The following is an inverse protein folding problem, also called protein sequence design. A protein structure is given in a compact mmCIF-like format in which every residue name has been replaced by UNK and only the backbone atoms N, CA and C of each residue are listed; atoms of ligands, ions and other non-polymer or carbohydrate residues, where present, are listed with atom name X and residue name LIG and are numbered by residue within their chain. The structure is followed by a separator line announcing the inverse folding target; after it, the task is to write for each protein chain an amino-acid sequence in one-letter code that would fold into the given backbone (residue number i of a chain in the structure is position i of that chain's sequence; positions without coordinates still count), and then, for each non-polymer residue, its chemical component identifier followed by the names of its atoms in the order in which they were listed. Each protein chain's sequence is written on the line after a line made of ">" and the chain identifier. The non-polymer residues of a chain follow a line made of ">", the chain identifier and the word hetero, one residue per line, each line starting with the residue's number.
data_IF_817897083062
#
_entry.id   IF_817897083062
#
_cell.length_a   1.000
_cell.length_b   1.000
_cell.length_c   1.000
_cell.angle_alpha   90.00
_cell.angle_beta   90.00
_cell.angle_gamma   90.00
#
_symmetry.space_group_name_H-M   'P 1'
#
loop_
_entity.id
_entity.type
_entity.pdbx_description
1 polymer ?
#
# COMPACT_ATOMS: atom_id res chain seq x y z
N UNK A 1 71.12 -5.31 14.36
CA UNK A 1 69.79 -5.73 12.92
C UNK A 1 68.57 -5.22 14.09
N UNK A 2 68.27 -4.52 14.46
CA UNK A 2 67.70 -3.50 13.33
C UNK A 2 65.93 -3.74 13.58
N UNK A 3 65.23 -2.81 14.34
CA UNK A 3 64.21 -2.00 14.22
C UNK A 3 62.75 -2.77 13.60
N UNK A 4 61.61 -3.10 13.70
CA UNK A 4 60.67 -2.34 14.14
C UNK A 4 59.53 -2.25 15.04
N UNK A 5 59.07 -1.57 15.52
CA UNK A 5 57.72 -0.93 16.03
C UNK A 5 56.46 -0.75 15.31
N UNK A 6 55.73 -1.34 15.19
CA UNK A 6 54.67 -0.85 14.42
C UNK A 6 53.47 -1.29 15.81
N UNK A 7 53.17 -0.25 16.26
CA UNK A 7 51.63 0.26 17.08
C UNK A 7 50.77 0.64 15.95
N UNK A 8 49.27 0.61 16.17
CA UNK A 8 48.27 1.30 15.55
C UNK A 8 47.89 0.58 14.12
N UNK A 9 46.75 -0.23 14.48
CA UNK A 9 45.76 -0.36 13.30
C UNK A 9 44.59 -0.92 13.38
N UNK A 10 44.05 -1.85 14.85
CA UNK A 10 42.90 -2.40 14.82
C UNK A 10 41.50 -1.43 15.24
N UNK A 11 41.73 -0.16 15.21
CA UNK A 11 40.42 0.44 15.59
C UNK A 11 39.48 0.75 14.19
N UNK A 12 40.07 0.55 12.77
CA UNK A 12 39.12 1.58 11.61
C UNK A 12 38.73 0.01 10.67
N UNK A 13 38.94 -1.14 11.09
CA UNK A 13 38.22 -2.35 10.55
C UNK A 13 36.79 -2.61 11.09
N UNK A 14 36.82 -2.44 12.14
CA UNK A 14 35.61 -3.36 13.21
C UNK A 14 34.68 -1.84 13.10
N UNK A 15 35.09 -0.91 13.20
CA UNK A 15 33.64 0.50 12.49
C UNK A 15 33.32 0.09 11.19
N UNK A 16 33.89 0.21 10.25
CA UNK A 16 33.47 0.00 8.42
C UNK A 16 32.67 -1.04 8.49
N UNK A 17 32.75 -2.34 9.01
CA UNK A 17 32.04 -3.60 9.14
C UNK A 17 31.12 -3.05 10.09
N UNK A 18 30.85 -2.33 11.27
CA UNK A 18 29.29 -2.46 11.84
C UNK A 18 28.91 -1.20 11.08
N UNK A 19 29.15 0.05 10.47
CA UNK A 19 28.72 1.08 9.48
C UNK A 19 27.69 0.44 8.60
N UNK A 20 28.97 -0.82 7.43
CA UNK A 20 28.14 -1.47 6.39
C UNK A 20 27.18 -2.35 6.94
N UNK A 21 27.17 -2.69 7.81
CA UNK A 21 25.79 -3.77 8.00
C UNK A 21 24.82 -2.79 8.52
N UNK A 22 24.95 -1.67 9.75
CA UNK A 22 24.03 -1.00 9.57
C UNK A 22 23.28 0.00 8.85
N UNK A 23 23.85 -0.05 7.30
CA UNK A 23 23.78 0.15 5.91
C UNK A 23 22.80 -0.60 5.20
N UNK A 24 23.09 -1.85 5.66
CA UNK A 24 22.40 -3.14 4.73
C UNK A 24 21.16 -3.65 5.29
N UNK A 25 21.15 -3.33 6.81
CA UNK A 25 19.93 -3.38 7.41
C UNK A 25 18.98 -2.31 7.18
N UNK A 26 19.30 -1.05 6.92
CA UNK A 26 18.47 0.24 6.72
C UNK A 26 17.81 -0.62 5.23
N UNK A 27 19.31 -0.05 4.17
CA UNK A 27 18.52 -0.77 2.97
C UNK A 27 17.19 -2.31 3.23
N UNK A 28 17.79 -2.94 3.09
CA UNK A 28 16.62 -3.94 3.49
C UNK A 28 15.43 -3.83 3.70
N UNK A 29 15.44 -2.98 5.01
CA UNK A 29 13.94 -2.71 5.82
C UNK A 29 13.09 -1.53 4.67
N UNK A 30 14.17 -1.13 4.15
CA UNK A 30 13.74 0.54 3.13
C UNK A 30 13.33 -0.61 2.01
N UNK A 31 13.64 -1.61 1.31
CA UNK A 31 13.12 -2.59 0.32
C UNK A 31 12.02 -3.20 0.39
N UNK A 32 12.00 -3.47 2.19
CA UNK A 32 10.82 -4.63 2.44
C UNK A 32 9.76 -3.54 2.38
N UNK A 33 9.61 -2.39 3.20
CA UNK A 33 8.57 -1.82 3.13
C UNK A 33 7.66 -1.21 1.76
N UNK A 34 9.28 -0.50 0.67
CA UNK A 34 8.56 -0.47 -0.75
C UNK A 34 7.93 -1.56 -1.27
N UNK A 35 8.39 -2.79 -1.13
CA UNK A 35 7.58 -4.10 -1.92
C UNK A 35 6.77 -4.37 -0.70
N UNK A 36 6.27 -3.93 0.28
CA UNK A 36 4.33 -3.61 0.40
C UNK A 36 3.97 -2.67 0.68
N UNK A 37 4.18 -2.04 0.33
CA UNK A 37 3.47 -0.94 -0.62
C UNK A 37 3.27 -0.98 -1.97
N UNK A 38 3.93 -1.26 -2.89
CA UNK A 38 3.58 -1.94 -4.21
C UNK A 38 2.80 -2.67 -4.05
N UNK A 39 2.52 -4.12 -2.93
CA UNK A 39 1.75 -4.63 -2.98
C UNK A 39 0.04 -4.38 -2.82
N UNK A 40 0.06 -3.24 -1.53
CA UNK A 40 -0.99 -2.45 -1.02
C UNK A 40 -1.53 -1.74 -1.78
N UNK A 41 -0.70 -1.55 -3.04
CA UNK A 41 -1.08 -0.55 -4.07
C UNK A 41 -2.10 -1.23 -5.23
N UNK A 42 -1.30 -2.37 -5.52
CA UNK A 42 -2.38 -3.28 -6.38
C UNK A 42 -3.08 -3.90 -6.07
N UNK A 43 -3.20 -4.12 -4.52
CA UNK A 43 -4.24 -4.69 -3.88
C UNK A 43 -5.85 -3.59 -3.69
N UNK A 44 -5.23 -2.48 -3.88
CA UNK A 44 -6.27 -1.32 -3.56
C UNK A 44 -7.17 -0.62 -5.00
N UNK A 45 -6.01 -0.86 -6.43
CA UNK A 45 -6.21 -0.89 -7.42
C UNK A 45 -7.62 -2.33 -7.94
N UNK A 46 -7.07 -3.45 -7.37
CA UNK A 46 -8.14 -4.52 -7.53
C UNK A 46 -9.23 -4.26 -6.67
N UNK A 47 -9.07 -3.74 -5.46
CA UNK A 47 -10.54 -3.64 -4.73
C UNK A 47 -11.03 -2.70 -5.00
N UNK A 48 -10.99 -1.43 -5.50
CA UNK A 48 -11.13 -0.45 -6.30
C UNK A 48 -12.41 -0.75 -7.39
N UNK A 49 -11.35 -1.61 -8.56
CA UNK A 49 -12.24 -1.91 -9.98
C UNK A 49 -13.25 -3.17 -9.76
N UNK A 50 -13.29 -4.04 -8.11
CA UNK A 50 -14.12 -4.70 -8.00
C UNK A 50 -15.40 -3.81 -7.09
N UNK A 51 -15.44 -2.89 -7.06
CA UNK A 51 -16.41 -1.83 -6.34
C UNK A 51 -16.97 -1.62 -6.84
N UNK A 52 -16.03 -0.37 -8.02
CA UNK A 52 -16.79 0.28 -9.18
C UNK A 52 -17.91 -0.82 -9.96
N UNK A 53 -17.11 -2.01 -10.11
CA UNK A 53 -18.32 -2.91 -10.92
C UNK A 53 -19.62 -3.18 -10.42
N UNK A 54 -19.16 -3.42 -9.41
CA UNK A 54 -20.51 -4.22 -8.32
C UNK A 54 -21.53 -2.85 -8.02
N UNK A 55 -21.20 -1.48 -8.29
CA UNK A 55 -21.90 0.28 -8.21
C UNK A 55 -22.61 -0.07 -9.74
N UNK A 56 -21.65 -0.57 -10.64
CA UNK A 56 -22.08 -0.36 -12.05
C UNK A 56 -23.36 -1.40 -12.02
N UNK A 57 -22.92 -2.57 -11.51
CA UNK A 57 -24.08 -3.32 -11.95
C UNK A 57 -25.68 -3.23 -11.37
N UNK A 58 -25.56 -2.60 -10.07
CA UNK A 58 -26.35 -1.87 -9.46
C UNK A 58 -27.43 -0.74 -9.72
N UNK A 59 -26.42 0.12 -10.67
CA UNK A 59 -27.00 1.43 -11.70
C UNK A 59 -27.57 0.57 -12.49
N UNK A 60 -27.06 -0.34 -13.07
CA UNK A 60 -27.80 -1.09 -14.30
C UNK A 60 -29.21 -1.74 -13.89
N UNK A 61 -29.15 -2.59 -13.10
CA UNK A 61 -30.32 -2.87 -12.18
C UNK A 61 -31.68 -1.87 -12.19
N UNK A 62 -30.66 -0.70 -11.47
CA UNK A 62 -31.63 0.59 -10.99
C UNK A 62 -32.39 1.52 -12.19
N UNK A 63 -31.60 1.17 -13.58
CA UNK A 63 -32.01 1.59 -14.57
C UNK A 63 -33.50 0.81 -15.42
N UNK A 64 -34.07 -0.57 -14.57
CA UNK A 64 -35.00 -0.87 -14.84
C UNK A 64 -36.16 -1.15 -14.37
N UNK A 65 -37.08 -0.19 -14.74
CA UNK A 65 -38.41 0.22 -13.79
C UNK A 65 -39.55 -0.88 -13.21
N UNK A 66 -39.10 -1.80 -13.80
CA UNK A 66 -39.25 -3.23 -12.64
C UNK A 66 -38.77 -3.42 -12.10
N UNK A 67 -37.63 -3.72 -12.11
CA UNK A 67 -36.44 -4.02 -10.60
C UNK A 67 -36.62 -2.76 -9.48
N UNK A 68 -36.21 -1.45 -10.06
CA UNK A 68 -36.70 -0.53 -9.56
C UNK A 68 -38.10 -0.36 -8.29
N UNK A 69 -39.03 -1.13 -9.08
CA UNK A 69 -40.27 -1.00 -8.45
C UNK A 69 -40.39 -2.09 -7.36
N UNK A 70 -39.44 -2.76 -7.27
CA UNK A 70 -39.46 -3.85 -6.50
C UNK A 70 -38.47 -3.87 -5.11
N UNK A 71 -37.57 -2.89 -5.88
CA UNK A 71 -36.01 -2.50 -4.82
C UNK A 71 -36.73 -0.90 -3.78
N UNK A 72 -37.69 -0.28 -4.73
CA UNK A 72 -37.95 1.10 -3.93
C UNK A 72 -38.15 1.19 -2.63
N UNK A 73 -38.33 -0.17 -1.63
CA UNK A 73 -38.61 0.29 -0.79
C UNK A 73 -37.74 -0.58 0.49
N UNK A 74 -36.96 -1.21 -0.43
CA UNK A 74 -35.56 -2.09 0.31
C UNK A 74 -34.48 -0.98 0.66
N UNK A 75 -34.85 -0.51 2.05
CA UNK A 75 -33.46 0.07 2.53
C UNK A 75 -32.18 -0.41 3.14
N UNK A 76 -32.19 -1.83 2.63
CA UNK A 76 -30.91 -2.85 2.84
C UNK A 76 -29.96 -2.44 1.27
N UNK A 77 -30.95 -2.92 0.00
CA UNK A 77 -30.48 -2.63 -1.06
C UNK A 77 -29.72 -1.28 -1.11
N UNK A 78 -30.29 -0.10 -0.40
CA UNK A 78 -30.12 1.46 -0.81
C UNK A 78 -29.01 1.09 0.10
N UNK A 79 -28.91 0.55 1.24
CA UNK A 79 -27.99 0.99 2.33
C UNK A 79 -26.22 0.29 1.76
N UNK A 80 -26.49 -0.61 1.11
CA UNK A 80 -25.15 -1.79 0.94
C UNK A 80 -25.45 -0.73 -0.77
N UNK A 81 -25.87 -0.43 -1.30
CA UNK A 81 -25.66 0.47 -2.91
C UNK A 81 -24.61 1.58 -1.90
N UNK A 82 -24.88 2.32 -1.31
CA UNK A 82 -24.55 3.59 -0.15
C UNK A 82 -23.39 3.29 0.35
N UNK A 83 -23.25 2.71 0.90
CA UNK A 83 -21.99 1.59 1.57
C UNK A 83 -20.57 1.60 0.59
N UNK A 84 -21.26 0.90 -0.28
CA UNK A 84 -20.17 0.58 -1.49
C UNK A 84 -19.47 1.78 -2.59
N UNK A 85 -20.31 2.94 -2.31
CA UNK A 85 -19.91 3.93 -2.75
C UNK A 85 -18.66 4.78 -2.10
N UNK A 86 -19.12 4.83 -0.51
CA UNK A 86 -18.03 4.95 0.76
C UNK A 86 -16.91 4.36 0.63
N UNK A 87 -17.07 3.28 0.79
CA UNK A 87 -15.88 1.71 0.12
C UNK A 87 -15.03 2.19 -1.22
N UNK A 88 -15.46 2.77 -2.38
CA UNK A 88 -14.65 3.29 -3.23
C UNK A 88 -13.96 4.38 -3.02
N UNK A 89 -14.89 5.37 -2.22
CA UNK A 89 -14.05 6.75 -1.66
C UNK A 89 -12.89 6.38 -0.34
N UNK A 90 -12.70 5.47 0.48
CA UNK A 90 -12.09 5.65 1.23
C UNK A 90 -11.06 4.37 0.55
N UNK A 91 -11.39 3.45 -0.54
CA UNK A 91 -9.99 2.74 -0.81
C UNK A 91 -9.42 3.81 -1.80
N UNK A 92 -10.02 4.60 -2.41
CA UNK A 92 -9.22 5.75 -2.96
C UNK A 92 -8.37 6.73 -2.17
N UNK A 93 -8.83 7.10 -1.28
CA UNK A 93 -7.82 7.55 0.14
C UNK A 93 -6.98 6.82 0.14
N UNK A 94 -6.90 5.61 0.51
CA UNK A 94 -5.91 4.64 0.68
C UNK A 94 -4.97 4.63 0.00
N UNK A 95 -5.73 4.48 -0.86
CA UNK A 95 -4.42 4.56 -2.08
C UNK A 95 -3.57 5.45 -2.52
N UNK A 96 -4.22 6.74 -2.19
CA UNK A 96 -3.29 7.89 -2.42
C UNK A 96 -2.17 8.07 -1.63
N UNK A 97 -2.73 7.44 -0.27
CA UNK A 97 -1.96 7.55 1.02
C UNK A 97 -0.77 6.77 1.03
N UNK A 98 -1.16 5.56 0.25
CA UNK A 98 0.27 4.39 0.15
C UNK A 98 1.21 4.49 -1.13
N UNK A 99 0.38 5.49 -2.49
CA UNK A 99 1.23 6.04 -3.60
C UNK A 99 2.05 6.84 -2.91
N UNK A 100 1.66 7.79 -2.27
CA UNK A 100 2.19 9.01 -1.89
C UNK A 100 3.35 8.62 -1.16
N UNK A 101 2.97 7.06 0.31
CA UNK A 101 4.68 6.55 1.10
C UNK A 101 5.46 5.97 0.18
N UNK A 102 5.01 5.32 -0.66
CA UNK A 102 5.75 4.62 -2.07
C UNK A 102 6.44 5.67 -2.39
N UNK A 103 5.83 6.80 -2.98
CA UNK A 103 6.97 7.84 -3.44
C UNK A 103 7.97 8.56 -3.19
N UNK A 104 8.12 8.42 -1.24
CA UNK A 104 8.73 9.06 -0.55
C UNK A 104 10.45 8.05 -0.08
N UNK A 105 9.63 6.83 -0.35
CA UNK A 105 10.74 5.63 0.08
C UNK A 105 11.35 5.29 -1.86
N UNK A 106 11.28 6.16 -3.24
CA UNK A 106 11.59 5.56 -3.98
C UNK A 106 12.74 7.28 -4.29
#
# INVERSE_FOLDING_TARGET
>A
FRDFEVNGGSAKTSKKTSSNKISYEEKKAADKSRRKLERKVAQLEEAIERAEKDIQQMDEQLRDPAFYKEVANDSAFFSKYEARKQEVEQLFEDYEKATNELNLLS
#
